data_IF_406524644962
#
_entry.id   IF_406524644962
#
_cell.length_a   1.000
_cell.length_b   1.000
_cell.length_c   1.000
_cell.angle_alpha   90.00
_cell.angle_beta   90.00
_cell.angle_gamma   90.00
#
_symmetry.space_group_name_H-M   'P 1'
#
loop_
_entity.id
_entity.type
_entity.pdbx_description
1 polymer ?
#
# COMPACT_ATOMS: atom_id res chain seq x y z
N UNK A 1 -13.20 -8.21 20.67
CA UNK A 1 -12.88 -9.23 20.17
C UNK A 1 -11.98 -9.51 20.06
N UNK A 2 -11.98 -10.62 20.37
CA UNK A 2 -10.22 -11.70 20.39
C UNK A 2 -9.00 -11.10 19.12
N UNK A 3 -9.55 -10.56 17.94
CA UNK A 3 -8.89 -10.57 16.46
C UNK A 3 -8.42 -9.15 16.80
N UNK A 4 -9.10 -7.90 17.36
CA UNK A 4 -8.78 -6.61 17.44
C UNK A 4 -6.71 -6.45 17.78
N UNK A 5 -6.53 -7.62 18.72
CA UNK A 5 -5.27 -7.38 19.27
C UNK A 5 -4.13 -7.69 18.44
N UNK A 6 -4.68 -8.55 17.56
CA UNK A 6 -3.82 -9.01 16.59
C UNK A 6 -3.63 -8.09 15.22
N UNK A 7 -5.04 -7.44 14.92
CA UNK A 7 -4.76 -6.95 14.05
C UNK A 7 -4.27 -5.88 14.42
N UNK A 8 -4.07 -4.61 15.70
CA UNK A 8 -3.48 -3.87 16.02
C UNK A 8 -1.57 -4.22 15.73
N UNK A 9 -1.48 -5.76 15.99
CA UNK A 9 -0.15 -6.16 16.22
C UNK A 9 0.78 -5.97 14.88
N UNK A 10 -0.23 -6.55 14.03
CA UNK A 10 -0.15 -6.70 12.63
C UNK A 10 0.48 -5.47 11.85
N UNK A 11 -0.83 -4.12 12.27
CA UNK A 11 -0.64 -3.13 11.70
C UNK A 11 1.03 -2.63 12.41
N UNK A 12 0.79 -2.24 13.40
CA UNK A 12 2.88 -2.42 14.12
C UNK A 12 3.56 -2.83 13.37
N UNK A 13 3.34 -4.11 13.14
CA UNK A 13 4.66 -4.18 11.87
C UNK A 13 4.86 -4.32 10.59
N UNK A 14 3.43 -3.91 10.12
CA UNK A 14 3.68 -3.77 8.35
C UNK A 14 3.96 -2.14 8.18
N UNK A 15 3.09 -1.42 9.09
CA UNK A 15 3.15 0.09 9.02
C UNK A 15 4.67 0.92 8.72
N UNK A 16 5.74 0.58 9.46
CA UNK A 16 6.83 1.05 8.94
C UNK A 16 7.11 0.65 7.93
N UNK A 17 7.19 -0.84 7.06
CA UNK A 17 7.11 -1.37 5.87
C UNK A 17 6.39 -0.41 4.77
N UNK A 18 5.09 -0.12 5.00
CA UNK A 18 4.39 0.65 4.38
C UNK A 18 4.75 1.47 4.09
N UNK A 19 4.99 2.75 5.00
CA UNK A 19 5.66 4.13 5.08
C UNK A 19 7.18 4.37 4.50
N UNK A 20 7.42 3.66 4.53
CA UNK A 20 9.13 3.54 3.63
C UNK A 20 9.13 3.49 2.40
N UNK A 21 7.77 2.02 1.81
CA UNK A 21 8.19 1.72 0.60
C UNK A 21 7.06 1.80 -0.07
N UNK A 22 5.71 2.30 0.35
CA UNK A 22 4.47 2.44 -0.71
C UNK A 22 3.58 3.70 -0.60
N UNK A 23 3.92 4.04 0.76
CA UNK A 23 3.57 5.99 1.19
C UNK A 23 3.36 6.56 -0.05
N UNK A 24 4.98 6.61 -0.51
CA UNK A 24 4.85 7.99 -1.60
C UNK A 24 4.04 7.40 -3.10
N UNK A 25 3.86 6.52 -3.06
CA UNK A 25 3.25 5.95 -4.47
C UNK A 25 1.43 5.86 -4.22
N UNK A 26 1.27 5.73 -2.36
CA UNK A 26 -0.24 5.33 -2.21
C UNK A 26 -1.32 6.61 -2.37
N UNK A 27 -2.35 6.49 -2.58
CA UNK A 27 -3.35 7.64 -2.28
C UNK A 27 -3.63 7.00 -0.69
N UNK A 28 -4.13 7.99 -0.18
CA UNK A 28 -5.24 8.07 1.23
C UNK A 28 -5.72 8.85 1.32
N UNK A 29 -7.26 8.40 0.74
CA UNK A 29 -8.66 9.14 0.79
C UNK A 29 -8.77 10.44 -0.49
N UNK A 30 -9.98 11.00 -0.47
CA UNK A 30 -10.20 12.00 -1.23
C UNK A 30 -9.18 13.36 -1.13
N UNK A 31 -8.72 13.88 -0.33
CA UNK A 31 -8.41 14.82 0.16
C UNK A 31 -6.78 15.08 -0.15
N UNK A 32 -5.75 13.63 -0.46
CA UNK A 32 -4.94 13.76 -0.05
C UNK A 32 -4.77 13.50 -2.38
N UNK A 33 -6.11 12.47 -2.77
CA UNK A 33 -5.69 12.35 -4.06
C UNK A 33 -6.23 14.30 -4.81
N UNK A 34 -6.80 15.13 -4.06
CA UNK A 34 -7.18 16.30 -4.79
C UNK A 34 -5.89 17.41 -4.45
N UNK A 35 -5.15 17.09 -3.11
CA UNK A 35 -3.78 18.22 -3.18
C UNK A 35 -3.06 17.11 -4.00
N UNK A 36 -2.60 16.42 -4.76
CA UNK A 36 -2.03 15.42 -5.67
C UNK A 36 -2.07 16.06 -7.14
N UNK A 37 -3.17 15.69 -7.55
CA UNK A 37 -3.75 15.92 -8.60
C UNK A 37 -3.66 17.61 -8.67
N UNK A 38 -3.71 18.65 -7.96
CA UNK A 38 -3.10 19.84 -8.23
C UNK A 38 -2.08 19.78 -8.11
N UNK A 39 -1.20 19.69 -7.40
CA UNK A 39 0.74 19.29 -7.37
C UNK A 39 1.15 19.37 -9.06
N UNK A 40 0.29 18.05 -9.75
CA UNK A 40 0.50 17.44 -10.94
C UNK A 40 0.57 18.27 -11.81
N UNK A 41 -0.90 19.32 -11.76
CA UNK A 41 -1.53 20.11 -12.46
C UNK A 41 -0.23 21.44 -12.13
N UNK A 42 -0.03 21.71 -11.61
CA UNK A 42 1.18 22.89 -11.17
C UNK A 42 2.40 23.05 -11.79
N UNK A 43 2.41 21.44 -12.06
CA UNK A 43 4.19 21.20 -12.29
C UNK A 43 4.06 20.60 -13.90
N UNK A 44 2.96 21.20 -14.30
CA UNK A 44 2.92 21.65 -15.94
C UNK A 44 2.42 20.20 -16.45
N UNK A 45 2.20 18.79 -15.94
CA UNK A 45 1.57 17.78 -16.40
C UNK A 45 0.63 17.57 -17.23
N UNK A 46 -0.38 18.66 -16.40
CA UNK A 46 -1.86 18.47 -17.16
C UNK A 46 -2.02 19.19 -18.50
N UNK A 47 -1.87 18.23 -19.58
CA UNK A 47 -1.52 19.03 -20.83
C UNK A 47 -3.15 19.05 -21.19
N UNK A 48 -3.43 19.80 -22.10
CA UNK A 48 -5.05 19.81 -23.08
C UNK A 48 -5.61 18.30 -23.08
N UNK A 49 -4.54 16.94 -23.82
CA UNK A 49 -4.77 15.77 -24.08
C UNK A 49 -4.61 15.28 -23.09
N UNK A 50 -4.41 15.32 -22.10
CA UNK A 50 -4.95 14.85 -20.76
C UNK A 50 -6.33 14.02 -20.42
N UNK A 51 -6.46 12.92 -20.55
CA UNK A 51 -7.65 12.22 -20.04
C UNK A 51 -8.18 11.39 -18.62
N UNK A 52 -8.93 11.80 -18.50
CA UNK A 52 -9.42 11.15 -17.03
C UNK A 52 -10.24 9.40 -17.30
N UNK A 53 -9.81 8.98 -16.99
CA UNK A 53 -10.58 7.32 -17.06
C UNK A 53 -10.58 6.85 -14.97
N UNK A 54 -11.59 6.20 -15.49
CA UNK A 54 -12.28 5.86 -13.85
C UNK A 54 -12.57 4.31 -13.81
N UNK A 55 -11.61 3.34 -13.33
CA UNK A 55 -11.61 1.83 -13.21
C UNK A 55 -12.60 1.88 -11.86
N UNK A 56 -13.10 0.59 -11.57
CA UNK A 56 -14.22 0.40 -10.71
C UNK A 56 -13.82 -1.09 -10.55
N UNK A 57 -13.45 -1.37 -9.18
CA UNK A 57 -13.08 -2.97 -8.94
C UNK A 57 -13.64 -3.03 -8.01
N UNK A 58 -15.02 -4.09 -8.11
CA UNK A 58 -15.53 -4.77 -7.09
C UNK A 58 -15.23 -5.87 -6.12
N UNK A 59 -15.15 -6.30 -5.19
CA UNK A 59 -15.31 -7.27 -4.42
C UNK A 59 -13.37 -7.63 -4.82
N UNK A 60 -12.59 -6.34 -4.31
CA UNK A 60 -11.14 -6.44 -4.41
C UNK A 60 -10.61 -7.64 -2.99
N UNK A 61 -11.22 -7.20 -2.05
CA UNK A 61 -10.67 -8.35 -0.67
C UNK A 61 -10.85 -9.71 -0.99
N UNK A 62 -12.41 -10.16 -2.00
CA UNK A 62 -12.12 -11.74 -2.29
C UNK A 62 -11.56 -12.23 -3.72
N UNK A 63 -11.17 -11.22 -4.85
CA UNK A 63 -10.45 -11.10 -5.75
C UNK A 63 -8.91 -11.14 -5.73
N UNK A 64 -8.53 -11.46 -4.11
CA UNK A 64 -7.24 -11.15 -3.98
C UNK A 64 -6.88 -12.73 -2.97
N UNK A 65 -6.32 -13.74 -3.82
CA UNK A 65 -6.55 -15.08 -2.92
C UNK A 65 -5.72 -14.61 -2.26
N UNK A 66 -6.11 -15.32 -0.92
CA UNK A 66 -5.19 -15.25 0.13
C UNK A 66 -3.60 -15.76 0.48
N UNK A 67 -3.53 -16.45 -0.13
CA UNK A 67 -2.05 -17.15 -0.59
C UNK A 67 -1.23 -17.09 -0.90
N UNK A 68 -1.27 -16.34 -2.46
CA UNK A 68 -1.07 -15.63 -3.26
C UNK A 68 -0.47 -14.40 -2.68
N UNK A 69 -1.13 -13.72 -2.18
CA UNK A 69 -0.32 -12.08 -1.08
C UNK A 69 0.22 -12.63 -0.42
N UNK A 70 -0.15 -13.79 0.56
CA UNK A 70 1.38 -13.92 1.25
C UNK A 70 2.16 -14.22 0.70
N UNK A 71 2.68 -14.70 -0.60
CA UNK A 71 3.25 -15.37 -1.14
C UNK A 71 4.81 -13.51 -1.64
N UNK A 72 3.48 -12.73 -2.49
CA UNK A 72 4.11 -11.18 -2.83
C UNK A 72 4.29 -10.62 -1.38
N UNK A 73 3.93 -10.58 -0.66
CA UNK A 73 4.43 -10.44 0.77
C UNK A 73 5.51 -10.78 0.91
N UNK A 74 6.22 -12.00 1.30
CA UNK A 74 7.29 -12.76 1.47
C UNK A 74 8.76 -12.52 0.28
N UNK A 75 7.83 -12.26 -0.91
CA UNK A 75 8.84 -11.90 -1.76
C UNK A 75 9.63 -10.75 -1.78
N UNK A 76 8.12 -9.46 -1.42
CA UNK A 76 8.70 -7.89 -1.13
C UNK A 76 9.74 -8.16 0.41
N UNK A 77 9.44 -8.54 1.51
CA UNK A 77 10.24 -8.55 2.32
C UNK A 77 11.60 -8.96 1.80
N UNK A 78 12.08 -10.06 0.72
CA UNK A 78 13.27 -10.37 0.64
C UNK A 78 13.70 -9.28 -0.44
N UNK A 79 12.64 -8.64 -1.32
CA UNK A 79 13.73 -7.68 -2.27
C UNK A 79 14.15 -7.16 -1.36
N UNK A 80 13.85 -6.65 -0.49
CA UNK A 80 13.96 -5.50 0.80
C UNK A 80 14.65 -5.77 1.88
N UNK A 81 15.26 -6.80 1.71
CA UNK A 81 16.10 -7.46 2.47
C UNK A 81 15.81 -7.26 4.15
N UNK A 82 14.45 -7.34 4.24
CA UNK A 82 13.90 -7.75 5.81
C UNK A 82 13.81 -8.87 6.14
N UNK A 83 14.74 -9.23 6.97
CA UNK A 83 15.10 -10.09 8.04
C UNK A 83 14.27 -10.11 9.29
N UNK A 84 14.32 -8.62 9.50
CA UNK A 84 13.39 -8.66 10.62
C UNK A 84 12.78 -6.93 10.59
N UNK A 85 11.37 -7.23 11.19
CA UNK A 85 10.37 -6.15 11.63
C UNK A 85 10.38 -5.88 13.15
N UNK A 86 10.78 -4.89 13.29
CA UNK A 86 10.69 -4.14 15.16
C UNK A 86 11.77 -5.57 15.68
N UNK A 87 12.20 -5.88 15.41
CA UNK A 87 13.10 -6.89 16.14
C UNK A 87 12.36 -8.46 16.39
N UNK A 88 11.34 -8.19 15.41
CA UNK A 88 10.86 -9.81 15.29
C UNK A 88 11.27 -10.35 13.82
N UNK A 89 11.90 -11.91 13.89
CA UNK A 89 12.35 -12.36 12.73
C UNK A 89 11.43 -12.67 11.85
N UNK A 90 11.98 -12.36 10.47
CA UNK A 90 10.99 -12.89 9.75
C UNK A 90 11.50 -14.66 9.29
N UNK A 91 10.93 -15.59 9.95
CA UNK A 91 11.18 -16.78 9.70
C UNK A 91 10.48 -17.13 8.66
N UNK A 92 11.36 -17.49 7.67
CA UNK A 92 10.81 -18.13 6.31
C UNK A 92 10.95 -19.65 6.45
#
# INVERSE_FOLDING_TARGET
MPTTGISKFLDKLIRPIFDKHARSTTIIGGVDLIQRLEAYTINGHHIPNTYFCTFDITDLYTMLPQEESLDILIEFLLQHSYQKVQNIPIDI
#
